data_IF_997807389021
#
_entry.id   IF_997807389021
#
_cell.length_a   1.000
_cell.length_b   1.000
_cell.length_c   1.000
_cell.angle_alpha   90.00
_cell.angle_beta   90.00
_cell.angle_gamma   90.00
#
_symmetry.space_group_name_H-M   'P 1'
#
loop_
_entity.id
_entity.type
_entity.pdbx_description
1 polymer ?
#
# COMPACT_ATOMS: atom_id res chain seq x y z
N UNK A 1 -5.89 5.63 -17.18
CA UNK A 1 -5.42 5.02 -15.72
C UNK A 1 -3.75 5.27 -15.35
N UNK A 2 -2.89 4.77 -16.43
CA UNK A 2 -1.33 4.91 -16.02
C UNK A 2 -1.32 6.13 -15.92
N UNK A 3 -0.97 7.43 -17.13
CA UNK A 3 -0.87 8.05 -16.79
C UNK A 3 -1.19 9.06 -15.76
N UNK A 4 -2.65 9.20 -15.44
CA UNK A 4 -2.71 9.30 -13.79
C UNK A 4 -2.69 9.23 -12.61
N UNK A 5 -1.92 8.36 -12.55
CA UNK A 5 -0.97 7.36 -11.54
C UNK A 5 0.09 7.95 -11.59
N UNK A 6 0.46 7.82 -12.15
CA UNK A 6 2.39 8.48 -12.66
C UNK A 6 2.59 9.94 -12.03
N UNK A 7 1.46 10.73 -12.56
CA UNK A 7 1.14 12.01 -11.86
C UNK A 7 0.82 11.86 -10.75
N UNK A 8 0.72 11.02 -10.07
CA UNK A 8 0.22 11.07 -8.50
C UNK A 8 1.76 10.85 -7.71
N UNK A 9 1.88 9.16 -7.92
CA UNK A 9 3.27 9.07 -7.48
C UNK A 9 4.45 9.94 -7.79
N UNK A 10 4.44 10.88 -8.81
CA UNK A 10 5.60 11.75 -9.17
C UNK A 10 5.33 13.15 -8.12
N UNK A 11 4.12 12.89 -7.38
CA UNK A 11 4.14 13.96 -6.44
C UNK A 11 4.68 13.83 -5.05
N UNK A 12 4.76 12.52 -5.17
CA UNK A 12 5.13 12.12 -3.97
C UNK A 12 6.75 12.39 -3.67
N UNK A 13 7.38 12.39 -4.87
CA UNK A 13 8.75 12.95 -4.88
C UNK A 13 9.56 11.33 -3.99
N UNK A 14 9.37 10.26 -4.41
CA UNK A 14 10.05 9.22 -3.86
C UNK A 14 10.80 8.33 -4.43
N UNK A 15 12.00 8.15 -4.01
CA UNK A 15 13.38 7.35 -3.93
C UNK A 15 13.17 5.92 -5.00
N UNK A 16 14.45 5.83 -5.68
CA UNK A 16 14.88 4.81 -6.46
C UNK A 16 14.45 3.38 -5.73
N UNK A 17 14.13 2.50 -6.21
CA UNK A 17 14.06 1.02 -5.83
C UNK A 17 15.21 0.60 -6.17
N UNK A 18 15.16 -1.09 -6.31
CA UNK A 18 16.04 -2.09 -6.03
C UNK A 18 16.73 -1.64 -7.93
N UNK A 19 16.32 -1.44 -8.82
CA UNK A 19 16.27 -1.04 -10.21
C UNK A 19 17.36 -0.03 -10.47
N UNK A 20 17.54 0.76 -9.03
CA UNK A 20 18.29 1.93 -9.53
C UNK A 20 17.53 3.20 -10.55
N UNK A 21 16.71 2.98 -10.65
CA UNK A 21 16.41 3.76 -11.71
C UNK A 21 15.31 5.35 -11.14
N UNK A 22 15.85 6.42 -11.39
CA UNK A 22 15.48 7.62 -10.53
C UNK A 22 14.12 8.26 -11.43
N UNK A 23 13.83 9.61 -11.65
CA UNK A 23 13.11 10.23 -11.82
C UNK A 23 13.21 10.84 -13.68
N UNK A 24 14.59 11.13 -13.31
CA UNK A 24 15.32 11.79 -14.55
C UNK A 24 15.75 10.68 -15.44
N UNK A 25 15.52 9.42 -15.16
CA UNK A 25 16.07 8.09 -16.06
C UNK A 25 14.98 7.58 -16.10
N UNK A 26 13.75 7.96 -15.33
CA UNK A 26 12.22 7.39 -16.20
C UNK A 26 12.25 8.87 -17.45
N UNK A 27 11.98 9.84 -17.02
CA UNK A 27 11.81 10.98 -18.00
C UNK A 27 12.36 10.89 -19.53
N UNK A 28 13.38 10.51 -19.45
CA UNK A 28 14.47 10.22 -20.60
C UNK A 28 13.39 9.44 -22.02
N UNK A 29 12.81 8.36 -21.24
CA UNK A 29 11.46 7.75 -22.24
C UNK A 29 10.07 7.59 -21.36
N UNK A 30 9.78 8.37 -20.94
CA UNK A 30 8.50 8.77 -20.11
C UNK A 30 7.60 7.93 -21.15
N UNK A 31 7.34 7.70 -22.01
CA UNK A 31 6.23 7.72 -23.15
C UNK A 31 6.33 5.82 -23.45
N UNK A 32 7.43 5.53 -23.49
CA UNK A 32 7.64 4.22 -23.89
C UNK A 32 7.63 4.00 -22.41
N UNK A 33 8.16 3.93 -21.57
CA UNK A 33 8.03 3.23 -20.10
C UNK A 33 6.63 2.98 -19.94
N UNK A 34 6.11 4.40 -20.08
CA UNK A 34 4.33 4.41 -19.24
C UNK A 34 3.60 3.18 -20.16
N UNK A 35 4.08 3.79 -21.66
CA UNK A 35 3.18 2.76 -22.71
C UNK A 35 3.67 0.52 -21.97
N UNK A 36 4.81 0.64 -22.41
CA UNK A 36 5.11 -0.48 -21.35
C UNK A 36 4.68 -1.03 -20.54
N UNK A 37 5.10 -0.38 -19.27
CA UNK A 37 4.23 -0.49 -17.84
C UNK A 37 2.20 -0.75 -18.48
N UNK A 38 1.74 0.29 -18.93
CA UNK A 38 0.32 -0.40 -19.35
C UNK A 38 -0.20 -1.47 -20.19
N UNK A 39 0.95 -1.68 -21.38
CA UNK A 39 0.35 -2.87 -22.31
C UNK A 39 0.87 -4.42 -20.98
N UNK A 40 1.81 -4.27 -20.07
CA UNK A 40 2.40 -5.39 -19.39
C UNK A 40 0.91 -5.84 -18.18
N UNK A 41 0.57 -4.67 -17.72
CA UNK A 41 -0.96 -4.65 -17.07
C UNK A 41 -1.80 -4.98 -17.52
N UNK A 42 -2.34 -4.59 -19.03
CA UNK A 42 -3.83 -4.70 -19.55
C UNK A 42 -3.20 -6.35 -19.95
N UNK A 43 -2.46 -7.14 -20.05
CA UNK A 43 -2.21 -8.61 -20.84
C UNK A 43 -1.97 -9.34 -19.80
N UNK A 44 -2.15 -8.95 -18.45
CA UNK A 44 -1.48 -10.28 -17.05
C UNK A 44 -0.26 -10.38 -17.44
N UNK A 45 0.97 -9.54 -17.69
CA UNK A 45 2.29 -9.88 -17.49
C UNK A 45 2.91 -9.45 -17.04
N UNK A 46 2.75 -8.40 -16.55
CA UNK A 46 3.09 -7.47 -15.39
C UNK A 46 3.69 -8.17 -13.99
N UNK A 47 5.13 -8.63 -13.64
CA UNK A 47 5.15 -9.00 -12.48
C UNK A 47 6.10 -7.94 -11.55
N UNK A 48 6.14 -7.90 -10.47
CA UNK A 48 6.93 -7.06 -9.46
C UNK A 48 7.92 -7.10 -9.41
N UNK A 49 8.45 -6.05 -8.98
CA UNK A 49 10.15 -6.17 -8.56
C UNK A 49 10.56 -6.89 -7.18
N UNK A 50 11.05 -7.15 -6.63
CA UNK A 50 11.44 -7.19 -5.14
C UNK A 50 11.61 -5.96 -4.10
N UNK A 51 11.35 -5.71 -3.30
CA UNK A 51 11.39 -4.42 -2.98
C UNK A 51 12.62 -4.40 -2.45
N UNK A 52 13.01 -2.99 -2.35
CA UNK A 52 14.61 -2.53 -1.41
C UNK A 52 14.25 -2.28 0.05
N UNK A 53 15.15 -3.26 0.79
CA UNK A 53 15.23 -2.73 1.64
C UNK A 53 15.64 -1.61 2.35
N UNK A 54 15.21 -0.80 3.41
CA UNK A 54 15.73 0.18 3.78
C UNK A 54 15.80 0.56 5.09
N UNK A 55 16.52 0.51 5.72
CA UNK A 55 16.47 0.17 7.85
C UNK A 55 16.45 2.58 8.35
N UNK A 56 15.18 2.54 8.88
CA UNK A 56 15.73 3.75 9.38
C UNK A 56 15.03 3.97 10.68
N UNK A 57 15.82 4.57 11.55
CA UNK A 57 15.91 5.12 12.98
C UNK A 57 14.24 5.48 13.61
N UNK A 58 13.62 4.93 14.46
CA UNK A 58 12.82 5.38 14.85
C UNK A 58 12.76 6.08 15.73
N UNK A 59 11.77 7.45 16.14
CA UNK A 59 12.16 8.25 16.78
C UNK A 59 11.53 7.85 18.73
N UNK A 60 11.53 6.54 18.87
CA UNK A 60 11.29 6.03 20.11
C UNK A 60 12.21 5.08 20.28
N UNK A 61 13.19 4.77 19.16
CA UNK A 61 14.45 3.80 19.39
C UNK A 61 14.00 2.43 18.53
N UNK A 62 15.03 1.99 18.36
CA UNK A 62 15.08 0.49 16.85
C UNK A 62 14.72 0.96 15.92
N UNK A 63 14.37 -0.09 15.15
CA UNK A 63 14.78 0.25 13.34
C UNK A 63 13.46 0.16 13.13
N UNK A 64 13.17 0.38 11.76
CA UNK A 64 12.09 0.10 10.85
C UNK A 64 12.46 0.09 9.34
N UNK A 65 12.73 -1.11 9.06
CA UNK A 65 12.66 -1.92 7.93
C UNK A 65 11.33 -1.53 6.60
N UNK A 66 11.65 -0.59 5.81
CA UNK A 66 10.70 -0.27 4.76
C UNK A 66 11.09 -1.14 3.62
N UNK A 67 10.38 -1.21 2.98
CA UNK A 67 10.28 -1.40 1.55
C UNK A 67 10.04 -0.78 0.31
N UNK A 68 10.87 -0.59 -0.26
CA UNK A 68 10.97 0.63 -1.21
C UNK A 68 10.70 -0.01 -2.61
N UNK A 69 9.62 0.19 -3.19
CA UNK A 69 9.17 -0.75 -4.43
C UNK A 69 10.10 0.06 -5.65
N UNK A 70 10.21 0.08 -6.81
CA UNK A 70 10.64 0.84 -8.24
C UNK A 70 9.48 1.82 -8.63
N UNK A 71 9.56 2.76 -9.44
CA UNK A 71 9.38 3.74 -9.37
C UNK A 71 8.06 3.30 -10.87
N UNK A 72 8.11 2.08 -11.26
CA UNK A 72 6.96 1.49 -12.21
C UNK A 72 6.45 0.89 -11.18
N UNK A 73 6.26 0.21 -10.38
CA UNK A 73 6.09 -0.73 -9.10
C UNK A 73 4.70 0.35 -8.50
N UNK A 74 5.44 1.29 -7.73
CA UNK A 74 4.58 2.73 -7.68
C UNK A 74 3.38 2.85 -8.47
N UNK A 75 3.81 3.14 -9.42
CA UNK A 75 2.69 3.53 -10.50
C UNK A 75 1.84 2.95 -10.88
N UNK A 76 2.25 1.14 -11.11
CA UNK A 76 1.36 0.16 -11.19
C UNK A 76 0.33 -0.08 -10.01
N UNK A 77 0.92 -0.07 -8.73
CA UNK A 77 0.19 -0.32 -7.33
C UNK A 77 -1.20 1.06 -7.40
N UNK A 78 -0.31 2.49 -7.78
CA UNK A 78 -1.82 3.67 -7.57
C UNK A 78 -2.47 3.09 -8.74
N UNK A 79 -2.36 2.82 -9.94
CA UNK A 79 -3.23 2.47 -10.77
C UNK A 79 -4.60 1.42 -10.14
N UNK A 80 -3.94 0.14 -9.88
CA UNK A 80 -4.61 -0.73 -8.84
C UNK A 80 -5.30 -0.11 -7.22
N UNK A 81 -4.68 1.12 -6.87
CA UNK A 81 -5.26 1.59 -5.34
C UNK A 81 -6.22 2.32 -6.23
N UNK A 82 -5.90 3.52 -6.94
CA UNK A 82 -7.43 4.14 -7.19
C UNK A 82 -8.50 3.56 -7.59
N UNK A 83 -8.14 2.56 -8.25
CA UNK A 83 -9.07 1.36 -8.65
C UNK A 83 -10.69 0.81 -7.36
N UNK A 84 -9.62 0.63 -6.88
CA UNK A 84 -9.65 -0.27 -5.67
C UNK A 84 -10.63 0.87 -4.55
N UNK A 85 -10.25 2.09 -4.10
CA UNK A 85 -10.69 3.33 -3.38
C UNK A 85 -12.18 3.80 -3.72
N UNK A 86 -12.28 3.80 -5.24
CA UNK A 86 -13.36 4.00 -5.71
C UNK A 86 -14.63 2.41 -5.30
N UNK A 87 -14.45 1.42 -4.69
CA UNK A 87 -14.99 0.19 -4.69
C UNK A 87 -15.05 0.43 -3.31
N UNK A 88 -14.28 0.67 -2.12
CA UNK A 88 -13.73 0.22 -1.10
C UNK A 88 -13.84 1.20 -0.06
N UNK A 89 -13.90 2.71 -0.48
CA UNK A 89 -14.15 3.53 0.29
C UNK A 89 -15.45 3.98 0.30
N UNK A 90 -16.77 3.72 0.10
CA UNK A 90 -18.14 4.06 0.59
C UNK A 90 -18.26 2.92 1.34
N UNK A 91 -17.63 1.64 1.83
CA UNK A 91 -18.18 0.82 2.73
C UNK A 91 -17.30 1.05 3.88
N UNK A 92 -16.05 1.72 4.59
CA UNK A 92 -15.26 1.97 4.96
C UNK A 92 -16.60 3.24 6.40
N UNK A 93 -16.21 2.06 7.11
CA UNK A 93 -16.89 2.75 8.54
C UNK A 93 -16.94 4.71 8.54
N UNK A 94 -17.41 5.64 9.13
CA UNK A 94 -17.36 6.58 8.99
C UNK A 94 -16.36 7.22 9.91
N UNK A 95 -15.86 6.50 11.45
CA UNK A 95 -14.80 6.51 12.27
C UNK A 95 -14.06 6.00 11.86
N UNK A 96 -13.09 5.41 10.71
CA UNK A 96 -12.65 4.91 10.38
C UNK A 96 -11.77 6.19 9.42
N UNK A 97 -10.43 7.03 10.17
CA UNK A 97 -9.78 8.73 9.57
C UNK A 97 -8.49 7.65 8.76
N UNK A 98 -8.07 7.07 9.01
CA UNK A 98 -6.64 6.71 8.70
C UNK A 98 -6.28 6.32 6.82
N UNK A 99 -5.15 6.57 6.90
CA UNK A 99 -4.89 6.28 4.90
C UNK A 99 -5.90 6.75 4.01
N UNK A 100 -7.35 7.31 4.61
CA UNK A 100 -8.79 7.52 3.25
C UNK A 100 -8.22 8.99 2.90
N UNK A 101 -8.88 9.12 1.38
CA UNK A 101 -9.17 9.87 1.14
C UNK A 101 -10.18 11.08 2.02
N UNK A 102 -9.57 12.30 2.00
CA UNK A 102 -10.80 13.29 2.85
C UNK A 102 -11.37 13.06 3.90
N UNK A 103 -9.96 11.85 4.56
CA UNK A 103 -10.37 11.84 6.00
C UNK A 103 -8.92 12.52 6.59
N UNK A 104 -8.66 12.59 7.99
CA UNK A 104 -7.41 13.50 8.86
C UNK A 104 -7.52 13.08 10.24
N UNK A 105 -6.09 12.90 10.76
CA UNK A 105 -5.95 13.17 12.05
C UNK A 105 -6.70 13.84 12.95
N UNK A 106 -6.87 15.19 12.39
CA UNK A 106 -7.70 16.30 13.09
C UNK A 106 -9.19 15.88 13.13
N UNK A 107 -9.54 15.33 12.13
CA UNK A 107 -11.15 14.61 12.10
C UNK A 107 -11.04 13.39 13.60
N UNK A 108 -10.10 12.50 13.04
CA UNK A 108 -10.18 11.63 14.67
C UNK A 108 -10.68 11.97 15.61
N UNK A 109 -9.51 13.23 15.85
CA UNK A 109 -8.75 13.82 17.32
C UNK A 109 -10.39 14.60 17.95
N UNK A 110 -11.16 15.24 16.90
CA UNK A 110 -12.36 16.22 17.04
C UNK A 110 -13.81 14.62 17.84
N UNK A 111 -13.73 13.91 16.80
CA UNK A 111 -14.66 13.02 16.90
C UNK A 111 -14.65 12.00 18.43
N UNK A 112 -13.17 12.10 18.53
CA UNK A 112 -12.34 11.53 20.32
C UNK A 112 -13.22 12.75 21.22
N UNK A 113 -12.71 14.17 21.02
CA UNK A 113 -13.42 15.26 22.03
C UNK A 113 -14.53 14.88 22.46
N UNK A 114 -15.58 14.92 21.04
CA UNK A 114 -17.13 14.47 21.33
C UNK A 114 -17.54 13.50 22.16
N UNK A 115 -16.67 12.09 22.12
CA UNK A 115 -16.96 10.58 22.63
C UNK A 115 -16.36 10.79 24.39
N UNK A 116 -15.78 11.90 24.50
CA UNK A 116 -15.71 11.83 26.07
C UNK A 116 -16.31 12.97 26.86
N UNK A 117 -17.17 13.87 26.13
CA UNK A 117 -18.57 14.06 26.69
C UNK A 117 -20.01 13.02 27.39
N UNK A 118 -19.51 11.84 27.05
CA UNK A 118 -20.64 10.53 27.20
C UNK A 118 -20.22 9.53 28.07
N UNK A 119 -18.14 9.25 28.02
CA UNK A 119 -17.70 8.29 28.08
C UNK A 119 -16.67 8.80 29.15
N UNK A 120 -16.70 8.07 30.18
CA UNK A 120 -15.50 8.77 31.09
C UNK A 120 -13.77 7.87 31.01
N UNK A 121 -14.15 6.99 30.34
CA UNK A 121 -12.92 5.90 29.92
C UNK A 121 -12.57 5.93 28.37
N UNK A 122 -11.65 5.26 28.31
CA UNK A 122 -11.14 5.05 27.16
C UNK A 122 -9.88 3.54 27.06
N UNK A 123 -10.20 3.08 25.95
CA UNK A 123 -9.69 1.60 25.55
C UNK A 123 -8.71 2.26 24.37
N UNK A 124 -7.52 2.24 24.69
CA UNK A 124 -6.04 2.06 24.02
C UNK A 124 -5.92 0.87 23.28
N UNK A 125 -5.85 0.55 21.92
CA UNK A 125 -5.39 -0.51 21.42
C UNK A 125 -4.20 -0.29 20.22
N UNK A 126 -3.09 -1.15 20.23
CA UNK A 126 -2.36 -1.02 19.41
C UNK A 126 -2.02 -2.56 18.99
N UNK A 127 -1.73 -2.45 17.58
CA UNK A 127 -1.38 -3.54 16.43
C UNK A 127 -0.24 -4.02 16.35
N UNK A 128 0.77 -4.35 17.49
CA UNK A 128 2.01 -4.88 17.48
C UNK A 128 3.29 -5.48 15.57
N UNK A 129 3.18 -4.41 14.99
CA UNK A 129 3.68 -4.74 13.45
C UNK A 129 2.94 -5.15 12.55
N UNK A 130 1.63 -4.55 12.16
CA UNK A 130 0.45 -5.24 11.81
C UNK A 130 0.96 -5.12 10.35
N UNK A 131 1.53 -3.89 9.70
CA UNK A 131 2.32 -4.46 8.32
C UNK A 131 2.60 -5.87 8.12
N UNK A 132 3.59 -6.30 8.92
CA UNK A 132 4.00 -7.47 8.97
C UNK A 132 3.74 -8.98 9.07
N UNK A 133 2.34 -8.88 10.19
CA UNK A 133 1.71 -9.94 10.69
C UNK A 133 0.42 -10.43 9.82
N UNK A 134 -0.02 -9.34 8.84
CA UNK A 134 -0.78 -9.48 7.45
C UNK A 134 -0.53 -10.80 6.89
N UNK A 135 -2.34 -12.46 7.52
CA UNK A 135 -2.20 -12.89 6.48
C UNK A 135 -2.69 -12.87 5.13
N UNK A 136 -1.91 -13.34 4.19
CA UNK A 136 -2.10 -13.01 2.28
C UNK A 136 -3.50 -13.24 2.70
N UNK A 137 -4.12 -14.88 2.70
CA UNK A 137 -4.93 -16.03 2.59
C UNK A 137 -6.00 -14.82 2.84
N UNK A 138 -6.12 -14.58 4.09
CA UNK A 138 -7.04 -14.00 4.85
C UNK A 138 -7.55 -12.36 4.13
N UNK A 139 -6.20 -11.90 4.13
CA UNK A 139 -6.49 -10.33 3.24
C UNK A 139 -6.96 -10.54 1.85
N UNK A 140 -6.67 -11.56 1.12
CA UNK A 140 -6.78 -12.18 -0.26
C UNK A 140 -8.76 -12.45 0.06
N UNK A 141 -8.93 -13.45 0.27
CA UNK A 141 -10.33 -13.65 0.99
C UNK A 141 -10.99 -12.29 0.99
N UNK A 142 -10.89 -11.16 2.22
CA UNK A 142 -11.25 -10.53 1.93
C UNK A 142 -11.39 -8.99 0.59
N UNK A 143 -10.38 -9.52 0.00
CA UNK A 143 -10.35 -8.50 -1.38
C UNK A 143 -11.50 -8.77 -2.10
N UNK A 144 -11.16 -10.41 -2.45
CA UNK A 144 -12.33 -11.13 -3.38
C UNK A 144 -13.70 -11.43 -2.96
N UNK A 145 -13.91 -11.11 -1.59
CA UNK A 145 -15.28 -10.67 -1.10
C UNK A 145 -15.86 -9.40 -1.76
N UNK A 146 -15.35 -8.12 -1.05
CA UNK A 146 -15.63 -6.80 -2.26
C UNK A 146 -15.46 -6.78 -3.47
N UNK A 147 -14.23 -7.06 -4.26
CA UNK A 147 -13.81 -6.55 -5.35
C UNK A 147 -13.72 -7.70 -5.72
N UNK A 148 -14.78 -8.48 -7.13
CA UNK A 148 -14.46 -9.62 -8.34
C UNK A 148 -13.78 -9.43 -9.05
N UNK A 149 -13.13 -8.09 -9.48
CA UNK A 149 -12.11 -7.73 -10.57
C UNK A 149 -11.00 -8.74 -10.49
N UNK A 150 -10.74 -9.71 -11.46
CA UNK A 150 -9.65 -10.35 -11.41
C UNK A 150 -8.21 -10.06 -11.54
N UNK A 151 -8.00 -9.27 -12.48
CA UNK A 151 -6.90 -8.56 -12.50
C UNK A 151 -6.30 -7.68 -11.15
N UNK A 152 -6.99 -7.53 -10.27
CA UNK A 152 -6.66 -6.57 -8.99
C UNK A 152 -6.32 -7.53 -8.11
N UNK A 153 -7.18 -8.88 -8.12
CA UNK A 153 -6.86 -9.43 -7.07
C UNK A 153 -5.35 -10.19 -7.55
N UNK A 154 -4.77 -10.83 -8.85
CA UNK A 154 -3.74 -11.21 -9.17
C UNK A 154 -2.52 -10.19 -8.96
N UNK A 155 -2.72 -9.10 -9.16
CA UNK A 155 -1.80 -7.76 -8.95
C UNK A 155 -1.67 -7.86 -7.58
N UNK A 156 -2.56 -7.99 -6.74
CA UNK A 156 -2.39 -7.75 -5.22
C UNK A 156 -1.65 -8.83 -4.37
N UNK A 157 -1.73 -10.08 -5.00
CA UNK A 157 -1.27 -11.40 -5.03
C UNK A 157 0.18 -11.39 -5.42
N UNK A 158 0.37 -11.23 -6.38
CA UNK A 158 1.81 -10.81 -6.93
C UNK A 158 2.43 -9.84 -6.10
N UNK A 159 1.86 -8.69 -5.89
CA UNK A 159 3.01 -7.60 -4.54
C UNK A 159 2.71 -8.35 -2.74
N UNK A 160 2.29 -8.97 -2.32
CA UNK A 160 1.78 -9.83 -1.47
C UNK A 160 3.19 -10.56 -1.45
N UNK A 161 3.38 -11.34 -2.84
CA UNK A 161 4.48 -12.14 -2.68
C UNK A 161 6.15 -11.89 -2.93
N UNK A 162 5.70 -10.55 -3.15
CA UNK A 162 6.93 -10.03 -3.61
C UNK A 162 7.91 -9.82 -2.55
N UNK A 163 9.38 -10.49 -2.92
CA UNK A 163 10.04 -10.51 -1.80
C UNK A 163 10.52 -9.22 -1.56
N UNK A 164 12.00 -9.28 -0.74
CA UNK A 164 12.66 -7.98 -0.35
C UNK A 164 14.16 -8.36 -0.55
N UNK A 165 14.69 -7.40 -1.09
CA UNK A 165 16.05 -7.46 -1.72
C UNK A 165 16.85 -6.52 -0.54
N UNK A 166 17.69 -6.91 0.20
CA UNK A 166 18.44 -6.57 1.62
C UNK A 166 19.58 -5.76 0.53
N UNK A 167 20.34 -5.15 1.53
CA UNK A 167 21.69 -4.06 1.02
C UNK A 167 22.55 -4.93 0.75
N UNK A 168 22.92 -6.78 1.10
CA UNK A 168 23.88 -7.10 1.17
C UNK A 168 23.32 -8.06 -0.31
N UNK A 169 22.80 -8.09 -0.74
CA UNK A 169 22.04 -8.84 -1.90
C UNK A 169 21.50 -9.77 -1.59
N UNK A 170 20.87 -10.10 -0.31
CA UNK A 170 20.59 -11.39 0.06
C UNK A 170 18.54 -11.19 -0.33
N UNK A 171 18.13 -12.08 -0.90
CA UNK A 171 16.57 -12.27 -0.75
C UNK A 171 15.83 -12.97 0.02
N UNK A 172 14.71 -12.46 0.41
CA UNK A 172 14.47 -12.74 1.30
C UNK A 172 12.87 -12.96 0.72
N UNK A 173 12.35 -13.93 1.05
CA UNK A 173 10.91 -14.18 0.40
C UNK A 173 9.77 -13.96 1.82
N UNK A 174 8.86 -13.97 1.38
CA UNK A 174 7.74 -13.30 2.32
C UNK A 174 6.61 -14.25 2.24
N UNK A 175 6.43 -14.64 3.43
CA UNK A 175 4.91 -15.68 3.73
C UNK A 175 3.50 -14.95 4.30
N UNK A 176 4.45 -13.91 5.33
CA UNK A 176 3.02 -12.60 5.71
C UNK A 176 3.41 -11.52 5.60
N UNK A 177 2.32 -10.51 5.60
CA UNK A 177 2.48 -8.95 5.91
C UNK A 177 2.45 -8.20 4.26
N UNK A 178 2.54 -7.28 4.48
CA UNK A 178 2.47 -6.13 3.10
C UNK A 178 3.77 -5.68 3.22
N UNK A 179 4.53 -4.85 2.29
CA UNK A 179 5.53 -4.20 2.19
C UNK A 179 5.18 -2.71 2.91
N UNK A 180 5.86 -2.22 3.94
CA UNK A 180 5.70 -1.04 4.48
C UNK A 180 6.43 -0.02 3.46
N UNK A 181 6.15 0.60 2.67
CA UNK A 181 6.27 2.05 1.57
C UNK A 181 5.71 1.18 0.65
N UNK A 182 5.23 0.10 0.13
CA UNK A 182 4.13 0.10 -0.93
C UNK A 182 2.91 0.96 -1.24
N UNK A 183 2.54 1.72 -2.33
CA UNK A 183 1.76 2.40 -2.49
C UNK A 183 0.00 2.09 -2.18
N UNK A 184 0.09 0.87 -2.47
CA UNK A 184 -1.48 0.08 -2.10
C UNK A 184 -1.35 -0.07 -0.66
N UNK A 185 0.02 -0.55 0.13
CA UNK A 185 -0.53 -1.12 1.40
C UNK A 185 -1.19 -0.77 2.18
N UNK A 186 -1.07 0.55 2.65
CA UNK A 186 -2.04 1.03 3.29
C UNK A 186 -4.05 1.00 2.95
N UNK A 187 -4.12 1.05 1.82
CA UNK A 187 -5.33 0.67 1.54
C UNK A 187 -5.96 -0.94 1.97
N UNK A 188 -5.08 -1.88 1.56
CA UNK A 188 -5.17 -3.83 1.91
C UNK A 188 -5.22 -3.11 3.80
N UNK A 189 -4.25 -2.68 4.31
CA UNK A 189 -4.91 -2.43 5.86
C UNK A 189 -6.03 -2.20 6.14
N UNK A 190 -6.34 -1.23 5.72
CA UNK A 190 -7.95 -0.08 5.84
C UNK A 190 -8.76 -1.89 5.78
N UNK A 191 -8.78 -2.29 4.28
CA UNK A 191 -9.58 -3.71 4.28
C UNK A 191 -9.58 -4.46 5.72
N UNK A 192 -8.22 -4.90 5.69
CA UNK A 192 -8.28 -6.35 6.75
C UNK A 192 -8.92 -5.58 8.17
N UNK A 193 -8.51 -4.65 8.26
CA UNK A 193 -9.23 -3.84 10.21
C UNK A 193 -10.61 -3.78 9.73
N UNK A 194 -11.33 -3.52 8.61
CA UNK A 194 -12.95 -3.07 8.10
C UNK A 194 -13.54 -4.64 8.42
N UNK A 195 -13.09 -5.74 7.80
CA UNK A 195 -13.34 -6.94 8.05
C UNK A 195 -12.82 -7.75 9.41
N UNK A 196 -12.35 -6.76 9.81
CA UNK A 196 -12.04 -7.89 11.53
C UNK A 196 -12.43 -7.11 12.65
N UNK A 197 -13.00 -5.60 12.67
CA UNK A 197 -13.49 -4.69 13.33
C UNK A 197 -14.77 -4.25 13.13
N UNK A 198 -15.18 -4.12 11.97
CA UNK A 198 -16.51 -3.23 11.04
C UNK A 198 -17.38 -4.22 10.55
N UNK A 199 -17.30 -5.44 10.51
CA UNK A 199 -17.75 -6.58 9.60
C UNK A 199 -18.71 -7.31 10.33
#
# INVERSE_FOLDING_TARGET
MVWRAYQKVKANKGSAGIDQMDWQDLEKDLKGQLYKLWNRLSSGSYFPQPVKEVKISKSSGGIRKLGIPTILDRIAQQVVKTHLEQILEPLFHEHSFGYRPSRSCHQAVEKAKQNIFTNDWAIDLDIKAFFDTIDHDKLMGALGHYCKDKWVLLYVERWLKAGIMQVDGCYIERESGTPQGGVISPLLANLYLHVAFDG
#
